data_IF_529639579383
#
_entry.id   IF_529639579383
#
_cell.length_a   1.000
_cell.length_b   1.000
_cell.length_c   1.000
_cell.angle_alpha   90.00
_cell.angle_beta   90.00
_cell.angle_gamma   90.00
#
_symmetry.space_group_name_H-M   'P 1'
#
loop_
_entity.id
_entity.type
_entity.pdbx_description
1 polymer ?
#
# COMPACT_ATOMS: atom_id res chain seq x y z
N UNK A 1 -3.93 -36.24 -14.17
CA UNK A 1 -5.17 -35.28 -13.44
C UNK A 1 -4.51 -33.99 -13.26
N UNK A 2 -4.93 -32.96 -14.04
CA UNK A 2 -4.19 -31.91 -13.89
C UNK A 2 -3.53 -31.59 -12.70
N UNK A 3 -2.60 -30.72 -12.60
CA UNK A 3 -2.14 -30.60 -10.86
C UNK A 3 -2.32 -28.83 -10.43
N UNK A 4 -2.70 -27.95 -9.56
CA UNK A 4 -2.43 -26.61 -9.58
C UNK A 4 -1.39 -26.74 -8.61
N UNK A 5 -0.58 -25.80 -8.28
CA UNK A 5 0.90 -25.46 -7.37
C UNK A 5 0.80 -24.15 -7.15
N UNK A 6 0.78 -23.64 -6.31
CA UNK A 6 1.11 -22.04 -6.08
C UNK A 6 2.35 -21.77 -5.18
N UNK A 7 3.42 -21.13 -5.55
CA UNK A 7 4.61 -20.90 -4.75
C UNK A 7 4.99 -19.93 -4.46
N UNK A 8 5.92 -19.30 -3.72
CA UNK A 8 6.32 -17.93 -3.41
C UNK A 8 6.96 -17.48 -5.28
N UNK A 9 6.86 -16.47 -5.78
CA UNK A 9 7.17 -16.33 -7.00
C UNK A 9 8.71 -15.49 -6.37
N UNK A 10 9.86 -15.77 -7.80
CA UNK A 10 11.32 -15.25 -7.75
C UNK A 10 11.59 -14.26 -8.48
N UNK A 11 12.85 -13.45 -8.71
CA UNK A 11 12.98 -12.98 -9.61
C UNK A 11 13.34 -13.58 -10.90
N UNK A 12 13.44 -14.44 -11.39
CA UNK A 12 13.60 -15.60 -12.16
C UNK A 12 12.17 -15.75 -12.78
N UNK A 13 10.96 -15.49 -12.08
CA UNK A 13 9.70 -15.26 -12.66
C UNK A 13 9.46 -14.13 -13.15
N UNK A 14 9.93 -13.11 -12.89
CA UNK A 14 8.74 -11.87 -13.20
C UNK A 14 8.40 -11.84 -15.31
N UNK A 15 9.27 -12.22 -15.40
CA UNK A 15 9.37 -11.91 -17.81
C UNK A 15 8.04 -12.98 -17.68
N UNK A 16 7.65 -13.98 -16.85
CA UNK A 16 6.87 -14.54 -16.98
C UNK A 16 5.47 -14.26 -17.00
N UNK A 17 5.58 -13.84 -15.17
CA UNK A 17 4.52 -13.23 -15.01
C UNK A 17 3.98 -11.73 -15.32
N UNK A 18 4.96 -11.04 -15.99
CA UNK A 18 4.34 -9.88 -16.55
C UNK A 18 3.77 -10.37 -18.40
N UNK A 19 4.67 -11.06 -18.56
CA UNK A 19 3.56 -11.36 -19.85
C UNK A 19 2.22 -12.12 -19.74
N UNK A 20 2.05 -12.72 -18.73
CA UNK A 20 0.50 -13.42 -18.46
C UNK A 20 -0.47 -12.43 -18.06
N UNK A 21 0.51 -11.48 -16.73
CA UNK A 21 -0.29 -10.17 -16.47
C UNK A 21 -0.63 -9.53 -16.76
N UNK A 22 0.17 -8.70 -18.51
CA UNK A 22 -0.51 -8.02 -19.28
C UNK A 22 -1.37 -8.96 -20.06
N UNK A 23 -0.93 -10.01 -20.50
CA UNK A 23 -2.19 -10.46 -20.97
C UNK A 23 -3.76 -10.42 -21.42
N UNK A 24 -3.51 -10.78 -19.49
CA UNK A 24 -4.47 -10.94 -18.67
C UNK A 24 -5.67 -9.57 -18.65
N UNK A 25 -4.96 -8.37 -18.33
CA UNK A 25 -5.35 -7.35 -18.25
C UNK A 25 -5.68 -6.26 -19.32
N UNK A 26 -4.89 -7.05 -20.35
CA UNK A 26 -5.12 -6.87 -22.17
C UNK A 26 -6.45 -6.88 -22.70
N UNK A 27 -6.38 -8.34 -22.19
CA UNK A 27 -8.31 -8.99 -22.02
C UNK A 27 -9.46 -8.38 -21.78
N UNK A 28 -8.97 -7.98 -20.04
CA UNK A 28 -10.12 -7.30 -19.28
C UNK A 28 -10.89 -5.82 -20.07
N UNK A 29 -9.44 -5.19 -20.51
CA UNK A 29 -9.95 -4.37 -21.20
C UNK A 29 -10.36 -3.93 -22.31
N UNK A 30 -10.07 -4.85 -23.02
CA UNK A 30 -10.70 -4.66 -24.29
C UNK A 30 -12.39 -5.87 -23.99
N UNK A 31 -12.92 -6.24 -23.03
CA UNK A 31 -13.90 -6.69 -22.67
C UNK A 31 -15.13 -5.40 -22.18
N UNK A 32 -14.12 -4.90 -20.61
CA UNK A 32 -15.05 -3.84 -20.35
C UNK A 32 -14.92 -2.72 -20.15
N UNK A 33 -13.56 -2.21 -21.04
CA UNK A 33 -13.78 -0.78 -21.37
C UNK A 33 -13.96 -0.22 -23.11
N UNK A 34 -14.48 0.32 -23.11
CA UNK A 34 -15.21 1.30 -24.58
C UNK A 34 -14.46 1.96 -24.75
N UNK A 35 -14.12 1.65 -26.38
CA UNK A 35 -13.01 2.60 -27.05
C UNK A 35 -12.89 4.29 -26.92
N UNK A 36 -13.82 4.56 -26.37
CA UNK A 36 -14.48 6.01 -26.13
C UNK A 36 -13.77 6.84 -24.94
N UNK A 37 -13.83 6.26 -23.72
CA UNK A 37 -13.54 6.62 -22.31
C UNK A 37 -12.08 6.49 -22.11
N UNK A 38 -11.32 7.28 -22.13
CA UNK A 38 -10.09 7.44 -21.46
C UNK A 38 -10.15 8.20 -20.14
N UNK A 39 -11.00 7.36 -19.59
CA UNK A 39 -11.06 6.60 -18.20
C UNK A 39 -10.34 6.34 -17.38
N UNK A 40 -8.96 6.19 -17.01
CA UNK A 40 -7.76 4.83 -16.39
C UNK A 40 -8.48 4.02 -15.14
N UNK A 41 -9.27 3.22 -15.81
CA UNK A 41 -10.01 2.21 -14.95
C UNK A 41 -8.68 1.77 -14.11
N UNK A 42 -8.63 1.51 -12.60
CA UNK A 42 -6.96 0.97 -12.47
C UNK A 42 -7.20 -0.24 -11.81
N UNK A 43 -8.54 -0.48 -11.50
CA UNK A 43 -8.84 -1.95 -11.42
C UNK A 43 -8.46 -2.87 -12.67
N UNK A 44 -9.12 -1.95 -13.85
CA UNK A 44 -9.14 -2.68 -14.99
C UNK A 44 -7.53 -3.02 -15.85
N UNK A 45 -6.92 -1.58 -15.37
CA UNK A 45 -5.75 -1.18 -16.18
C UNK A 45 -4.67 -0.80 -15.42
N UNK A 46 -4.11 -1.53 -14.10
CA UNK A 46 -3.37 -1.43 -13.01
C UNK A 46 -2.36 -0.91 -13.01
N UNK A 47 -2.01 0.25 -12.48
CA UNK A 47 -0.43 0.75 -12.81
C UNK A 47 0.94 -0.31 -13.20
N UNK A 48 1.46 0.25 -13.97
CA UNK A 48 2.82 -0.89 -14.47
C UNK A 48 2.21 -2.22 -14.41
N UNK A 49 1.55 -2.68 -14.55
CA UNK A 49 1.24 -4.04 -14.77
C UNK A 49 1.84 -4.98 -15.86
N UNK A 50 2.44 -3.90 -16.87
CA UNK A 50 2.85 -3.96 -18.37
C UNK A 50 4.50 -4.46 -18.22
N UNK A 51 5.09 -3.78 -16.90
CA UNK A 51 6.66 -3.56 -16.59
C UNK A 51 7.14 -4.76 -15.91
N UNK A 52 7.75 -5.00 -16.97
CA UNK A 52 9.11 -5.89 -15.99
C UNK A 52 9.80 -5.45 -14.73
N UNK A 53 10.05 -4.41 -14.66
CA UNK A 53 11.24 -4.10 -13.69
C UNK A 53 9.71 -3.66 -12.26
N UNK A 54 8.42 -3.25 -12.40
CA UNK A 54 7.77 -3.05 -11.68
C UNK A 54 7.01 -4.72 -11.31
N UNK A 55 7.61 -5.69 -11.96
CA UNK A 55 7.10 -6.62 -11.55
C UNK A 55 7.96 -7.50 -10.56
N UNK A 56 9.70 -6.69 -10.97
CA UNK A 56 10.77 -7.29 -10.26
C UNK A 56 10.51 -6.44 -8.73
N UNK A 57 9.76 -5.41 -8.56
CA UNK A 57 9.84 -4.91 -7.19
C UNK A 57 8.74 -5.35 -6.59
N UNK A 58 7.76 -5.67 -6.51
CA UNK A 58 6.55 -6.15 -6.79
C UNK A 58 6.79 -8.17 -5.86
N UNK A 59 8.18 -8.18 -6.42
CA UNK A 59 8.47 -9.81 -5.88
C UNK A 59 9.33 -9.69 -4.78
N UNK A 60 9.96 -8.47 -4.83
CA UNK A 60 10.97 -7.75 -3.64
C UNK A 60 10.40 -7.56 -2.47
N UNK A 61 9.32 -6.94 -2.51
CA UNK A 61 8.84 -5.80 -1.35
C UNK A 61 7.46 -6.73 -1.31
N UNK A 62 6.31 -7.27 -1.81
CA UNK A 62 5.53 -8.20 -1.45
C UNK A 62 5.14 -9.68 -1.48
N UNK A 63 4.04 -10.08 -0.83
CA UNK A 63 3.97 -11.25 -0.59
C UNK A 63 3.44 -11.85 -2.13
N UNK A 64 4.04 -12.03 -3.06
CA UNK A 64 3.92 -12.84 -4.39
C UNK A 64 4.22 -13.66 -4.90
N UNK A 65 2.79 -14.56 -5.19
CA UNK A 65 3.14 -16.09 -5.17
C UNK A 65 2.70 -15.96 -7.04
N UNK A 66 3.32 -17.10 -7.70
CA UNK A 66 2.77 -17.41 -8.65
C UNK A 66 2.57 -18.73 -8.69
N UNK A 67 1.19 -18.70 -10.11
CA UNK A 67 0.14 -20.00 -9.72
C UNK A 67 0.22 -21.05 -11.25
N UNK A 68 0.60 -22.32 -11.02
CA UNK A 68 1.10 -23.03 -11.87
C UNK A 68 0.13 -24.22 -12.33
N UNK A 69 -0.47 -24.60 -13.51
CA UNK A 69 -0.72 -25.92 -14.15
C UNK A 69 0.44 -26.93 -14.56
N UNK A 70 0.61 -27.72 -14.19
CA UNK A 70 1.38 -28.83 -14.37
C UNK A 70 2.84 -28.12 -14.77
N UNK A 71 3.52 -27.45 -13.77
CA UNK A 71 4.56 -26.81 -13.84
C UNK A 71 4.62 -25.78 -14.91
N UNK A 72 3.15 -25.32 -15.41
CA UNK A 72 3.60 -23.88 -16.23
C UNK A 72 2.72 -22.87 -15.63
N UNK A 73 3.97 -21.76 -15.41
CA UNK A 73 3.25 -20.85 -14.33
C UNK A 73 2.07 -19.99 -15.86
N UNK A 74 1.18 -19.93 -14.94
CA UNK A 74 -0.47 -19.81 -15.46
C UNK A 74 -1.08 -18.45 -15.02
N UNK A 75 -0.59 -17.64 -13.93
CA UNK A 75 -1.15 -16.85 -13.47
C UNK A 75 -0.14 -16.06 -12.05
N UNK A 76 -0.62 -15.45 -10.91
CA UNK A 76 -0.17 -15.14 -9.88
C UNK A 76 -1.46 -14.91 -9.41
N UNK A 77 -0.73 -14.71 -7.68
CA UNK A 77 -1.96 -13.46 -6.80
C UNK A 77 -0.36 -12.94 -5.40
N UNK A 78 -1.22 -11.60 -5.86
CA UNK A 78 -0.16 -10.43 -4.92
C UNK A 78 -0.58 -10.03 -4.03
N UNK A 79 -0.20 -10.24 -2.53
CA UNK A 79 -1.04 -9.62 -1.29
C UNK A 79 -0.23 -8.69 -0.45
N UNK A 80 -0.68 -7.83 0.17
CA UNK A 80 0.23 -7.50 1.40
C UNK A 80 -0.41 -7.66 2.66
N UNK A 81 0.39 -7.66 3.32
CA UNK A 81 0.39 -8.20 4.90
C UNK A 81 0.40 -7.26 5.91
N UNK A 82 -0.65 -6.36 6.43
CA UNK A 82 -0.74 -5.19 7.39
C UNK A 82 -1.45 -5.80 8.95
N UNK A 83 -0.02 -5.49 9.79
CA UNK A 83 -0.18 -5.21 11.21
C UNK A 83 -0.13 -6.84 11.74
N UNK A 84 -1.23 -6.99 12.06
CA UNK A 84 -1.69 -8.29 12.95
C UNK A 84 -2.04 -9.28 12.15
N UNK A 85 -3.43 -8.82 11.55
CA UNK A 85 -4.46 -9.61 11.34
C UNK A 85 -5.43 -9.06 10.38
N UNK A 86 -4.25 -8.07 9.19
CA UNK A 86 -5.02 -7.66 7.76
C UNK A 86 -4.16 -8.10 6.90
N UNK A 87 -4.96 -8.97 5.34
CA UNK A 87 -4.33 -8.81 4.45
C UNK A 87 -5.29 -8.29 3.31
N UNK A 88 -4.92 -7.97 2.67
CA UNK A 88 -5.30 -7.31 1.05
C UNK A 88 -4.67 -8.16 -0.18
N UNK A 89 -5.93 -8.60 -0.71
CA UNK A 89 -5.12 -9.25 -2.22
C UNK A 89 -5.18 -7.60 -3.18
N UNK A 90 -3.88 -7.60 -3.07
CA UNK A 90 -3.81 -6.64 -4.20
C UNK A 90 -4.38 -6.85 -5.79
N UNK A 91 -3.44 -8.02 -6.25
CA UNK A 91 -4.15 -8.33 -7.26
C UNK A 91 -4.02 -9.98 -7.53
N UNK A 92 -4.84 -10.30 -8.58
CA UNK A 92 -5.12 -11.89 -8.66
C UNK A 92 -5.42 -12.13 -10.06
N UNK A 93 -4.77 -13.05 -11.01
CA UNK A 93 -4.79 -12.82 -12.70
C UNK A 93 -4.44 -14.28 -12.98
N UNK A 94 -5.45 -14.76 -13.63
CA UNK A 94 -5.19 -15.95 -14.19
C UNK A 94 -4.75 -15.86 -15.77
N UNK A 95 -4.23 -16.61 -16.27
CA UNK A 95 -3.86 -16.38 -18.11
C UNK A 95 -5.63 -16.54 -18.40
N UNK A 96 -6.44 -16.32 -19.49
CA UNK A 96 -7.53 -16.40 -19.84
C UNK A 96 -7.28 -17.38 -20.66
N UNK A 97 -6.83 -18.34 -21.11
CA UNK A 97 -6.74 -19.75 -21.78
C UNK A 97 -7.22 -20.82 -20.11
N UNK A 98 -6.72 -20.37 -19.33
CA UNK A 98 -7.19 -21.13 -18.12
C UNK A 98 -8.44 -20.66 -16.86
N UNK A 99 -8.59 -19.61 -17.61
CA UNK A 99 -9.94 -19.02 -16.61
C UNK A 99 -11.10 -19.83 -16.33
N UNK A 100 -11.95 -19.73 -15.78
CA UNK A 100 -13.56 -20.47 -15.56
C UNK A 100 -13.17 -22.04 -14.69
N UNK A 101 -11.67 -22.39 -14.48
CA UNK A 101 -11.59 -23.62 -14.37
C UNK A 101 -11.50 -23.84 -12.60
N UNK A 102 -11.91 -22.80 -11.70
CA UNK A 102 -11.98 -22.75 -10.28
C UNK A 102 -10.35 -22.47 -9.81
N UNK A 103 -9.63 -22.44 -10.43
CA UNK A 103 -8.25 -21.61 -10.44
C UNK A 103 -8.04 -20.46 -9.38
N UNK A 104 -9.00 -19.41 -9.54
CA UNK A 104 -9.32 -18.16 -8.95
C UNK A 104 -9.47 -18.55 -7.52
N UNK A 105 -10.47 -19.41 -6.97
CA UNK A 105 -10.78 -19.88 -6.20
C UNK A 105 -9.60 -20.93 -4.94
N UNK A 106 -9.08 -21.74 -6.14
CA UNK A 106 -7.51 -22.21 -5.35
C UNK A 106 -7.12 -21.26 -5.01
N UNK A 107 -6.13 -20.43 -5.22
CA UNK A 107 -5.53 -19.14 -4.92
C UNK A 107 -6.00 -18.34 -3.86
N UNK A 108 -7.01 -18.05 -3.43
CA UNK A 108 -8.01 -17.07 -2.77
C UNK A 108 -7.64 -18.30 -1.45
N UNK A 109 -8.13 -19.29 -1.24
CA UNK A 109 -8.14 -20.72 -0.75
C UNK A 109 -6.42 -20.85 -0.13
N UNK A 110 -5.47 -20.75 -1.05
CA UNK A 110 -4.44 -21.18 -0.73
C UNK A 110 -3.68 -19.89 0.10
N UNK A 111 -4.24 -18.68 0.00
CA UNK A 111 -3.42 -17.66 0.78
C UNK A 111 -4.32 -17.75 2.35
N UNK A 112 -4.90 -17.89 2.18
CA UNK A 112 -6.21 -17.90 3.42
C UNK A 112 -5.54 -18.89 4.39
N UNK A 113 -5.04 -19.60 3.88
CA UNK A 113 -4.38 -21.14 4.82
C UNK A 113 -3.19 -20.79 4.87
N UNK A 114 -2.45 -20.28 4.00
CA UNK A 114 -0.92 -19.86 4.35
C UNK A 114 -0.68 -19.05 5.04
N UNK A 115 -1.96 -17.70 5.69
CA UNK A 115 -1.83 -16.46 6.23
C UNK A 115 -2.78 -16.98 7.66
N UNK A 116 -2.90 -18.18 8.32
CA UNK A 116 -4.07 -18.50 9.04
C UNK A 116 -4.20 -17.25 10.58
N UNK A 117 -3.35 -16.12 10.67
CA UNK A 117 -3.29 -15.26 11.59
C UNK A 117 -4.29 -14.28 10.88
N UNK A 118 -4.18 -14.07 9.92
CA UNK A 118 -5.26 -12.78 8.99
C UNK A 118 -6.76 -13.16 9.41
N UNK A 119 -7.08 -12.29 9.74
CA UNK A 119 -8.56 -12.21 10.38
C UNK A 119 -9.67 -11.41 9.49
N UNK A 120 -8.84 -10.33 8.67
CA UNK A 120 -9.72 -9.63 7.66
C UNK A 120 -9.09 -9.13 6.40
N UNK A 121 -9.85 -10.23 5.27
CA UNK A 121 -8.73 -10.05 4.19
C UNK A 121 -9.93 -8.91 3.67
N UNK A 122 -9.42 -8.29 2.69
CA UNK A 122 -9.98 -7.14 1.57
C UNK A 122 -9.53 -7.04 0.72
N UNK A 123 -10.29 -6.61 -0.77
CA UNK A 123 -10.11 -6.64 -1.69
C UNK A 123 -10.86 -5.92 -2.51
N UNK A 124 -10.29 -5.07 -4.11
CA UNK A 124 -11.09 -4.49 -4.49
C UNK A 124 -11.00 -4.76 -6.43
N UNK A 125 -12.07 -4.27 -6.55
CA UNK A 125 -12.20 -4.49 -8.01
C UNK A 125 -13.33 -3.61 -8.91
N UNK A 126 -13.04 -3.25 -9.92
CA UNK A 126 -14.03 -2.12 -10.90
C UNK A 126 -15.49 -3.13 -11.24
N UNK A 127 -16.72 -1.89 -10.93
CA UNK A 127 -17.79 -1.94 -11.19
C UNK A 127 -18.51 -2.67 -12.01
N UNK A 128 -17.60 -2.66 -13.49
CA UNK A 128 -17.46 -3.12 -14.44
C UNK A 128 -17.32 -4.64 -14.88
N UNK A 129 -16.89 -4.88 -13.72
CA UNK A 129 -16.51 -6.76 -13.82
C UNK A 129 -17.17 -7.22 -12.95
N UNK A 130 -18.54 -7.47 -13.32
CA UNK A 130 -19.61 -8.11 -12.45
C UNK A 130 -19.49 -10.12 -12.78
N UNK A 131 -18.75 -10.42 -13.21
CA UNK A 131 -17.90 -11.81 -13.11
C UNK A 131 -17.35 -11.72 -11.41
N UNK A 132 -16.22 -10.60 -11.46
CA UNK A 132 -15.43 -11.04 -10.12
C UNK A 132 -15.98 -10.63 -9.13
N UNK A 133 -17.37 -9.64 -9.19
CA UNK A 133 -18.25 -9.75 -7.48
C UNK A 133 -19.22 -10.60 -7.31
N UNK A 134 -19.68 -11.25 -8.63
CA UNK A 134 -19.84 -12.72 -8.26
C UNK A 134 -19.05 -14.35 -7.36
N UNK A 135 -17.73 -13.80 -7.82
CA UNK A 135 -16.59 -14.61 -7.64
C UNK A 135 -16.25 -14.22 -6.43
N UNK A 136 -16.08 -13.45 -5.69
CA UNK A 136 -16.02 -12.42 -4.52
C UNK A 136 -16.94 -13.38 -3.58
N UNK A 137 -18.01 -12.63 -3.98
CA UNK A 137 -19.23 -13.26 -3.00
C UNK A 137 -19.36 -15.15 -2.60
N UNK A 138 -19.25 -15.32 -3.77
CA UNK A 138 -18.91 -17.30 -4.00
C UNK A 138 -17.55 -17.51 -2.90
N UNK A 139 -16.62 -16.61 -2.92
CA UNK A 139 -15.26 -17.17 -1.70
C UNK A 139 -15.55 -16.74 -0.62
N UNK A 140 -16.84 -15.80 -0.34
CA UNK A 140 -17.33 -15.74 1.51
C UNK A 140 -16.99 -14.44 1.76
N UNK A 141 -16.72 -13.43 0.38
CA UNK A 141 -16.37 -12.25 0.96
C UNK A 141 -17.59 -11.33 0.45
N UNK A 142 -17.96 -9.79 1.05
CA UNK A 142 -18.89 -9.24 1.08
C UNK A 142 -18.96 -7.90 0.89
N UNK A 143 -19.20 -7.19 0.13
CA UNK A 143 -19.17 -5.80 -0.49
C UNK A 143 -19.48 -4.99 1.14
N UNK A 144 -18.46 -3.83 1.39
CA UNK A 144 -18.18 -3.07 2.75
C UNK A 144 -18.12 -1.56 1.67
N UNK A 145 -17.55 -1.44 0.32
CA UNK A 145 -17.80 -0.07 -0.29
C UNK A 145 -18.12 -0.53 -1.78
N UNK A 146 -19.04 0.74 -2.39
CA UNK A 146 -19.43 0.98 -3.40
C UNK A 146 -19.48 2.13 -4.07
N UNK A 147 -18.69 2.69 -5.28
CA UNK A 147 -18.97 3.29 -6.03
C UNK A 147 -19.42 3.39 -7.66
N UNK A 148 -19.40 4.17 -8.28
CA UNK A 148 -19.97 4.06 -9.40
C UNK A 148 -18.50 3.71 -10.64
N UNK A 149 -17.24 3.91 -9.66
CA UNK A 149 -16.07 2.76 -10.52
C UNK A 149 -15.53 1.59 -10.23
N UNK A 150 -15.87 1.36 -9.17
CA UNK A 150 -15.54 0.56 -8.28
C UNK A 150 -15.88 -0.35 -6.93
N UNK A 151 -16.15 -1.41 -6.38
CA UNK A 151 -16.24 -2.03 -5.21
C UNK A 151 -15.23 -2.51 -4.12
N UNK A 152 -15.58 -2.71 -3.16
CA UNK A 152 -14.63 -3.14 -2.21
C UNK A 152 -15.40 -4.47 -1.40
N UNK A 153 -14.42 -5.74 -1.23
CA UNK A 153 -14.92 -6.43 -0.32
C UNK A 153 -14.00 -6.41 0.81
N UNK A 154 -14.99 -7.51 1.56
CA UNK A 154 -14.31 -8.02 2.63
C UNK A 154 -14.53 -9.57 3.23
N UNK A 155 -13.85 -10.28 3.97
CA UNK A 155 -13.78 -11.32 4.69
C UNK A 155 -13.31 -11.71 5.58
N UNK A 156 -14.31 -11.66 6.80
CA UNK A 156 -13.88 -11.93 8.26
C UNK A 156 -13.65 -13.60 8.18
N UNK A 157 -12.59 -13.61 9.08
CA UNK A 157 -12.11 -15.10 9.67
C UNK A 157 -12.14 -15.30 10.96
N UNK A 158 -13.27 -16.52 11.90
CA UNK A 158 -12.82 -15.99 13.16
C UNK A 158 -13.50 -14.75 13.68
N UNK A 159 -13.59 -15.54 14.71
CA UNK A 159 -14.20 -14.02 16.14
C UNK A 159 -13.05 -13.42 16.62
N UNK A 160 -13.19 -12.08 16.64
CA UNK A 160 -12.42 -11.42 17.13
C UNK A 160 -11.83 -11.48 18.04
N UNK A 161 -10.40 -12.23 18.56
CA UNK A 161 -9.75 -12.36 20.17
C UNK A 161 -9.40 -10.96 20.32
N UNK A 162 -10.04 -10.37 21.78
CA UNK A 162 -9.74 -8.81 22.52
C UNK A 162 -8.19 -8.61 22.30
N UNK A 163 -7.64 -8.50 21.36
CA UNK A 163 -6.56 -7.56 21.13
C UNK A 163 -6.38 -6.37 19.91
N UNK A 164 -6.19 -4.95 21.05
CA UNK A 164 -6.38 -3.29 20.38
C UNK A 164 -6.63 -3.52 18.58
N UNK A 165 -7.71 -3.44 18.42
CA UNK A 165 -7.79 -3.56 16.75
C UNK A 165 -8.97 -2.26 16.57
N UNK A 166 -8.65 -1.42 15.73
CA UNK A 166 -9.69 -0.62 15.63
C UNK A 166 -10.13 -0.89 13.85
N UNK A 167 -11.32 -1.40 13.70
CA UNK A 167 -11.44 -1.91 12.28
C UNK A 167 -12.79 -0.88 11.53
N UNK A 168 -12.83 -0.09 10.29
CA UNK A 168 -14.59 0.08 10.34
C UNK A 168 -15.05 1.10 10.65
N UNK A 169 -14.20 2.21 11.25
CA UNK A 169 -14.78 3.13 11.91
C UNK A 169 -15.03 4.61 11.63
N UNK A 170 -15.35 4.97 11.61
CA UNK A 170 -15.63 6.69 11.43
C UNK A 170 -15.16 7.47 12.33
N UNK A 171 -14.37 7.69 12.82
CA UNK A 171 -14.08 8.47 13.93
C UNK A 171 -13.00 9.83 13.86
N UNK A 172 -13.48 10.70 12.91
CA UNK A 172 -13.03 11.89 12.76
C UNK A 172 -13.15 12.69 13.41
N UNK A 173 -12.57 13.70 13.52
CA UNK A 173 -12.20 14.94 14.13
C UNK A 173 -12.78 14.92 15.80
N UNK A 174 -11.73 13.49 16.16
CA UNK A 174 -11.53 13.58 17.40
C UNK A 174 -10.13 14.37 17.97
N UNK A 175 -10.12 14.60 19.31
CA UNK A 175 -9.29 15.19 20.32
C UNK A 175 -8.81 13.98 20.89
N UNK A 176 -7.34 12.94 20.95
CA UNK A 176 -7.15 12.05 21.57
C UNK A 176 -5.87 12.41 22.45
N UNK A 177 -6.00 13.15 23.87
CA UNK A 177 -5.23 13.67 24.29
C UNK A 177 -4.83 12.30 25.72
N UNK A 178 -3.60 12.80 25.90
CA UNK A 178 -2.90 11.64 26.66
C UNK A 178 -3.19 9.88 26.95
N UNK A 179 -3.36 9.37 25.64
CA UNK A 179 -3.99 8.66 24.63
C UNK A 179 -2.52 7.32 24.81
N UNK A 180 -2.56 6.26 25.50
CA UNK A 180 -1.85 4.96 25.55
C UNK A 180 -2.42 4.08 24.04
N UNK A 181 -1.92 4.12 23.40
CA UNK A 181 -2.92 3.35 21.75
C UNK A 181 -1.27 2.22 21.22
N UNK A 182 -0.10 2.30 22.26
CA UNK A 182 0.81 1.44 21.68
C UNK A 182 0.21 0.35 21.18
N UNK A 183 0.68 -0.52 20.39
CA UNK A 183 0.64 -2.01 19.78
C UNK A 183 -1.03 -2.05 19.56
N UNK A 184 -1.55 -1.47 18.86
CA UNK A 184 -2.82 -0.99 18.32
C UNK A 184 -2.71 -0.94 16.97
N UNK A 185 -3.73 -1.99 16.07
CA UNK A 185 -3.72 -2.11 15.06
C UNK A 185 -5.05 -1.10 14.61
N UNK A 186 -5.13 -0.45 13.78
CA UNK A 186 -5.60 0.61 12.99
C UNK A 186 -5.92 0.10 11.18
N UNK A 187 -7.27 -0.08 10.86
CA UNK A 187 -7.03 -0.90 9.46
C UNK A 187 -8.48 -0.19 8.53
N UNK A 188 -8.72 0.26 7.53
CA UNK A 188 -10.00 1.26 7.10
C UNK A 188 -10.93 1.97 8.12
N UNK A 189 -10.04 2.95 8.86
CA UNK A 189 -10.50 3.97 9.65
C UNK A 189 -10.30 5.16 9.11
N UNK A 190 -11.98 5.69 9.22
CA UNK A 190 -11.35 7.36 8.88
C UNK A 190 -11.26 7.71 10.11
N UNK A 191 -9.81 9.01 10.18
CA UNK A 191 -9.42 9.69 10.95
C UNK A 191 -9.24 10.92 10.40
N UNK A 192 -9.67 11.56 9.50
CA UNK A 192 -9.74 12.99 9.02
C UNK A 192 -9.71 14.05 9.92
N UNK A 193 -9.32 15.34 10.47
CA UNK A 193 -9.16 16.18 10.86
C UNK A 193 -8.80 15.59 12.26
N UNK A 194 -8.44 14.51 12.88
CA UNK A 194 -8.03 14.54 14.03
C UNK A 194 -7.34 14.31 14.70
N UNK A 195 -6.96 14.99 15.72
CA UNK A 195 -5.70 15.39 16.56
C UNK A 195 -4.85 14.69 17.71
N UNK A 196 -4.19 14.15 17.80
CA UNK A 196 -3.23 13.62 18.46
C UNK A 196 -2.05 14.43 19.25
N UNK A 197 -2.51 14.61 20.74
CA UNK A 197 -1.56 15.26 21.49
C UNK A 197 -1.39 14.39 22.87
N UNK A 198 0.19 14.53 22.96
CA UNK A 198 0.86 13.87 24.38
C UNK A 198 0.38 12.17 24.45
N UNK A 199 0.44 11.44 23.37
CA UNK A 199 -0.20 10.47 23.07
C UNK A 199 0.89 9.17 22.36
N UNK A 200 0.87 7.99 23.14
CA UNK A 200 2.10 7.06 22.47
C UNK A 200 1.16 5.83 21.65
N UNK A 201 1.95 6.21 20.64
CA UNK A 201 1.24 5.26 18.83
C UNK A 201 2.76 4.27 18.68
N UNK A 202 3.55 3.98 19.77
CA UNK A 202 4.77 2.98 19.31
C UNK A 202 4.45 1.69 18.94
N UNK A 203 4.84 1.29 17.99
CA UNK A 203 4.57 -0.65 17.43
C UNK A 203 3.15 0.24 16.75
N UNK A 204 2.43 0.85 16.53
CA UNK A 204 1.04 0.82 15.85
C UNK A 204 1.62 0.77 14.35
N UNK A 205 0.28 -0.65 14.09
CA UNK A 205 -0.07 -0.61 12.42
C UNK A 205 -1.26 0.11 11.75
N UNK A 206 -0.70 1.18 10.61
CA UNK A 206 -2.15 1.89 10.31
C UNK A 206 -2.37 1.92 9.38
N UNK A 207 -2.83 0.90 8.64
CA UNK A 207 -3.17 1.05 7.26
C UNK A 207 -4.32 0.96 6.42
N UNK A 208 -4.31 1.54 5.53
CA UNK A 208 -5.87 2.15 4.82
C UNK A 208 -6.60 2.91 5.55
N UNK A 209 -5.92 3.97 5.71
CA UNK A 209 -6.61 5.20 7.02
C UNK A 209 -6.87 6.10 6.38
N UNK A 210 -8.12 7.05 6.30
CA UNK A 210 -7.77 8.51 5.49
C UNK A 210 -7.46 9.16 7.69
N UNK A 211 -6.26 10.09 7.17
CA UNK A 211 -5.67 10.91 8.06
C UNK A 211 -5.37 12.12 7.69
N UNK A 212 -5.99 12.75 6.44
CA UNK A 212 -5.73 14.39 6.07
C UNK A 212 -6.33 15.25 6.89
N UNK A 213 -5.52 16.42 7.02
CA UNK A 213 -6.02 17.53 7.88
C UNK A 213 -5.65 16.73 9.41
N UNK A 214 -5.15 15.89 9.54
CA UNK A 214 -4.74 15.21 11.13
C UNK A 214 -3.63 16.10 11.63
N UNK A 215 -3.52 16.23 12.74
CA UNK A 215 -2.75 16.61 13.48
C UNK A 215 -1.75 16.37 14.76
N UNK A 216 -0.50 15.42 14.77
CA UNK A 216 -0.01 15.15 15.52
C UNK A 216 1.33 16.14 16.44
N UNK A 217 0.68 16.02 17.64
CA UNK A 217 1.84 16.86 18.77
C UNK A 217 2.16 16.22 19.80
N UNK A 218 3.60 16.16 20.06
CA UNK A 218 4.38 15.36 20.85
C UNK A 218 3.28 14.14 21.28
N UNK A 219 4.06 13.01 20.50
CA UNK A 219 3.46 11.93 19.54
C UNK A 219 4.78 11.33 19.55
N UNK A 220 4.97 10.02 20.12
CA UNK A 220 5.86 8.47 20.39
C UNK A 220 5.41 8.20 18.92
N UNK A 221 5.79 7.71 18.05
CA UNK A 221 5.39 6.74 16.82
C UNK A 221 6.43 6.04 16.38
N UNK A 222 7.59 5.57 16.96
CA UNK A 222 8.47 4.89 16.98
C UNK A 222 8.18 2.98 16.89
N UNK A 223 8.83 2.71 15.78
CA UNK A 223 9.04 1.41 15.49
C UNK A 223 7.24 1.22 14.08
N UNK A 224 6.73 2.31 13.98
CA UNK A 224 5.52 2.13 13.64
C UNK A 224 5.14 1.81 12.10
N UNK A 225 4.51 1.08 11.81
CA UNK A 225 3.70 0.69 10.03
C UNK A 225 2.71 1.90 9.70
N UNK A 226 2.98 2.72 8.96
CA UNK A 226 2.07 3.48 8.35
C UNK A 226 1.78 2.93 6.71
N UNK A 227 0.92 2.18 6.06
CA UNK A 227 0.79 2.05 4.94
C UNK A 227 -0.40 2.07 4.01
N UNK A 228 -0.62 2.77 2.73
CA UNK A 228 -1.66 3.14 2.47
C UNK A 228 -2.74 4.32 2.80
N UNK A 229 -1.93 5.09 3.17
CA UNK A 229 -2.60 6.46 4.31
C UNK A 229 -2.94 8.14 2.87
N UNK A 230 -3.77 8.32 3.50
CA UNK A 230 -3.90 9.78 2.71
C UNK A 230 -3.57 10.96 3.99
N UNK A 231 -2.76 11.08 3.90
CA UNK A 231 -1.38 12.15 4.82
C UNK A 231 -1.78 13.71 4.44
N UNK A 232 -2.91 13.90 3.04
CA UNK A 232 -3.02 15.27 2.95
C UNK A 232 -2.88 16.32 3.76
N UNK A 233 -2.28 17.58 3.91
CA UNK A 233 -2.59 18.61 4.98
C UNK A 233 -2.64 17.97 6.22
N UNK A 234 -1.79 17.02 6.33
CA UNK A 234 -1.22 17.19 7.84
C UNK A 234 -0.12 17.32 8.31
N UNK A 235 -0.09 17.48 9.81
CA UNK A 235 0.95 18.08 10.33
C UNK A 235 1.82 17.42 11.56
N UNK A 236 2.71 17.09 11.66
CA UNK A 236 3.93 16.49 12.34
C UNK A 236 4.91 17.69 13.48
N UNK A 237 4.60 17.68 14.81
CA UNK A 237 5.61 18.53 15.35
C UNK A 237 5.94 17.89 16.62
N UNK A 238 6.97 17.86 16.93
CA UNK A 238 7.85 17.69 18.23
C UNK A 238 7.51 16.07 18.07
N UNK A 239 7.74 15.28 16.84
CA UNK A 239 7.18 13.52 16.90
C UNK A 239 8.54 12.91 16.80
N UNK A 240 8.39 11.76 17.64
CA UNK A 240 9.84 10.54 17.00
C UNK A 240 9.40 10.14 16.26
N UNK A 241 10.39 10.28 15.43
CA UNK A 241 9.84 8.96 13.67
C UNK A 241 11.19 7.80 13.89
N UNK A 242 11.91 7.52 14.77
CA UNK A 242 13.06 6.50 14.95
C UNK A 242 12.43 4.94 14.21
N UNK A 243 12.33 4.24 13.45
CA UNK A 243 12.11 3.28 12.82
C UNK A 243 10.85 3.04 12.52
N UNK A 244 10.03 4.47 12.41
CA UNK A 244 8.66 5.03 11.10
C UNK A 244 9.00 4.39 10.06
N UNK A 245 7.93 3.70 9.24
CA UNK A 245 7.69 3.52 7.74
C UNK A 245 7.07 4.13 7.44
N UNK A 246 7.03 4.33 6.08
CA UNK A 246 5.74 5.04 5.38
C UNK A 246 5.78 4.44 4.07
N UNK A 247 4.70 3.13 3.98
CA UNK A 247 4.64 2.64 2.72
C UNK A 247 3.17 3.35 2.02
N UNK A 248 3.69 3.05 0.42
CA UNK A 248 2.56 3.22 -0.86
C UNK A 248 1.54 4.88 0.01
N UNK A 249 2.29 5.79 0.49
CA UNK A 249 1.10 6.71 1.39
C UNK A 249 1.01 8.09 -0.10
N UNK A 250 0.10 8.53 0.00
CA UNK A 250 -0.14 9.78 -0.89
C UNK A 250 -0.30 10.83 0.06
N UNK A 251 0.30 12.11 -0.83
CA UNK A 251 -0.44 13.45 0.34
C UNK A 251 -1.16 14.14 -0.40
N UNK A 252 -1.95 13.60 -1.21
CA UNK A 252 -3.18 14.01 -1.90
C UNK A 252 -2.85 15.24 -3.05
N UNK A 253 -4.52 15.52 -3.89
CA UNK A 253 -4.04 16.08 -4.89
C UNK A 253 -4.14 17.74 -5.03
N UNK A 254 -4.10 18.54 -3.52
CA UNK A 254 -4.25 19.34 -2.80
C UNK A 254 -2.92 20.15 -3.35
N UNK A 255 -1.63 19.39 -3.56
CA UNK A 255 -0.31 19.76 -3.38
C UNK A 255 0.08 21.05 -2.74
N UNK A 256 -0.37 20.43 -1.37
CA UNK A 256 -0.29 20.96 0.21
C UNK A 256 0.65 19.81 0.45
N UNK A 257 2.07 20.13 0.89
CA UNK A 257 2.90 18.94 1.40
C UNK A 257 2.74 18.71 3.27
N UNK A 258 3.15 17.73 3.49
CA UNK A 258 3.70 17.49 4.73
C UNK A 258 4.44 17.98 5.35
N UNK A 259 4.18 18.83 6.63
CA UNK A 259 5.00 19.21 7.18
C UNK A 259 6.01 18.97 8.78
N UNK A 260 6.66 18.86 8.25
CA UNK A 260 7.62 18.15 9.57
C UNK A 260 8.60 19.12 10.33
N UNK A 261 8.14 19.66 11.62
CA UNK A 261 8.79 20.78 12.83
C UNK A 261 9.26 20.11 13.25
N UNK A 262 10.74 20.60 13.76
CA UNK A 262 11.51 20.16 14.89
C UNK A 262 11.39 18.26 15.39
N UNK A 263 10.97 17.32 13.80
CA UNK A 263 11.27 15.88 14.38
C UNK A 263 12.40 15.23 13.92
N UNK A 264 12.91 14.58 14.67
CA UNK A 264 14.55 13.87 14.25
C UNK A 264 13.90 12.45 13.30
N UNK A 265 14.69 13.07 12.01
CA UNK A 265 14.71 12.50 10.99
C UNK A 265 15.89 11.55 11.06
N UNK A 266 17.09 11.60 11.51
CA UNK A 266 18.51 11.03 11.44
C UNK A 266 18.17 9.33 10.59
N UNK A 267 18.73 9.28 9.97
CA UNK A 267 19.41 8.01 9.51
C UNK A 267 17.76 7.52 8.46
N UNK A 268 17.08 8.23 8.00
CA UNK A 268 16.01 8.25 6.98
C UNK A 268 16.44 7.94 6.03
N UNK A 269 15.30 7.32 5.08
CA UNK A 269 15.40 7.17 3.59
C UNK A 269 14.35 7.50 2.83
N UNK A 270 14.87 8.11 1.45
CA UNK A 270 13.72 8.02 1.11
C UNK A 270 14.11 7.77 -0.66
N UNK A 271 13.35 6.20 -0.95
CA UNK A 271 13.65 5.63 -2.25
C UNK A 271 12.26 5.69 -2.93
N UNK A 272 12.85 6.15 -4.59
CA UNK A 272 11.74 5.20 -5.13
C UNK A 272 10.28 7.03 -4.79
N UNK A 273 10.52 7.89 -4.42
CA UNK A 273 9.84 8.73 -3.75
C UNK A 273 10.18 10.22 -4.53
N UNK A 274 8.53 11.06 -4.84
CA UNK A 274 8.62 12.03 -5.64
C UNK A 274 8.68 13.23 -4.05
N UNK A 275 9.99 13.90 -4.61
CA UNK A 275 10.69 14.73 -3.52
C UNK A 275 9.96 15.86 -4.52
N UNK A 276 9.77 16.38 -5.42
CA UNK A 276 9.02 17.51 -5.81
C UNK A 276 8.83 18.61 -4.92
N UNK A 277 9.12 19.91 -4.62
CA UNK A 277 9.02 21.13 -3.22
C UNK A 277 9.13 20.89 -2.44
N UNK A 278 9.69 19.58 -2.15
CA UNK A 278 10.49 19.60 -0.51
C UNK A 278 11.39 21.00 -0.49
N UNK A 279 11.24 21.16 0.64
CA UNK A 279 12.00 22.63 1.37
C UNK A 279 12.84 21.66 2.20
N UNK A 280 14.09 21.71 2.40
CA UNK A 280 14.69 21.83 3.62
C UNK A 280 15.12 23.10 4.36
N UNK A 281 14.66 23.81 5.72
CA UNK A 281 15.64 24.92 5.97
C UNK A 281 15.37 24.76 7.70
N UNK A 282 16.85 25.43 7.96
CA UNK A 282 17.32 25.48 9.49
C UNK A 282 17.36 24.03 9.90
N UNK A 283 17.73 22.76 9.33
CA UNK A 283 17.91 21.60 9.67
C UNK A 283 19.66 21.54 9.42
N UNK A 284 19.85 20.40 10.67
CA UNK A 284 20.93 19.76 10.19
C UNK A 284 21.09 18.69 9.36
N UNK A 285 22.19 18.80 8.62
CA UNK A 285 22.22 18.27 7.14
C UNK A 285 23.60 17.16 7.23
N UNK A 286 24.08 17.17 8.06
CA UNK A 286 25.43 16.46 8.30
C UNK A 286 25.13 15.00 8.04
N UNK A 287 26.05 14.63 6.87
CA UNK A 287 25.91 12.94 6.58
C UNK A 287 24.63 12.56 5.52
N UNK A 288 23.65 13.77 5.42
CA UNK A 288 22.64 13.72 4.15
C UNK A 288 23.82 13.26 2.84
N UNK A 289 22.91 12.65 1.83
CA UNK A 289 23.01 12.42 1.21
C UNK A 289 22.16 12.55 -0.03
N UNK A 290 22.25 13.21 -1.36
CA UNK A 290 21.39 13.00 -2.91
C UNK A 290 22.35 12.70 -3.64
N UNK A 291 21.50 10.58 -4.14
CA UNK A 291 22.38 9.84 -5.39
C UNK A 291 23.80 9.59 -4.80
N UNK A 292 23.64 9.48 -3.51
CA UNK A 292 24.89 8.85 -2.67
C UNK A 292 26.22 9.57 -2.49
N UNK A 293 25.61 11.11 -2.78
CA UNK A 293 26.39 12.72 -3.01
C UNK A 293 26.50 13.05 -1.65
N UNK A 294 27.26 13.73 -0.87
CA UNK A 294 26.86 14.43 0.52
C UNK A 294 26.37 15.95 0.30
N UNK A 295 25.64 16.02 0.83
CA UNK A 295 25.06 17.59 0.17
C UNK A 295 26.28 18.61 0.67
N UNK A 296 27.10 18.32 1.62
CA UNK A 296 27.89 18.60 1.83
C UNK A 296 29.22 19.49 0.54
N UNK A 297 29.37 18.11 -0.30
CA UNK A 297 29.92 18.54 -1.11
C UNK A 297 29.49 19.01 -2.37
N UNK A 298 28.20 19.04 -2.47
CA UNK A 298 27.27 19.78 -3.39
C UNK A 298 26.99 21.31 -2.65
N UNK A 299 27.25 21.37 -1.73
CA UNK A 299 27.24 23.01 -1.16
C UNK A 299 28.72 23.31 -1.26
N UNK A 300 29.36 22.83 -1.27
CA UNK A 300 31.03 23.23 -1.65
C UNK A 300 31.10 23.70 -3.13
N UNK A 301 31.12 22.68 -4.16
CA UNK A 301 30.89 22.81 -5.53
C UNK A 301 29.91 24.19 -6.01
N UNK A 302 28.58 24.23 -5.35
CA UNK A 302 28.09 25.37 -5.74
C UNK A 302 28.56 26.68 -5.09
N UNK A 303 29.24 26.79 -4.53
CA UNK A 303 30.14 27.90 -3.45
C UNK A 303 31.11 27.98 -4.21
N UNK A 304 32.26 27.63 -4.57
CA UNK A 304 32.95 27.33 -5.91
C UNK A 304 32.57 28.15 -7.43
N UNK A 305 31.67 27.52 -7.77
CA UNK A 305 30.99 28.37 -9.28
C UNK A 305 30.96 29.91 -9.06
N UNK A 306 30.02 29.82 -8.05
CA UNK A 306 29.71 31.34 -7.44
C UNK A 306 30.88 32.12 -7.89
N UNK A 307 31.58 31.87 -6.40
CA UNK A 307 32.91 32.69 -6.22
C UNK A 307 33.85 33.02 -7.40
N UNK A 308 33.88 31.73 -8.85
CA UNK A 308 34.40 32.34 -10.01
C UNK A 308 33.60 32.95 -10.89
N UNK A 309 32.27 33.80 -10.08
CA UNK A 309 31.20 34.33 -11.42
C UNK A 309 31.81 35.91 -10.84
N UNK A 310 32.34 36.04 -9.73
CA UNK A 310 32.49 37.79 -9.00
C UNK A 310 34.05 38.02 -9.63
#
# INVERSE_FOLDING_TARGET
MSFITIEKATIADAEKLTEIMKKTFDEEARKWLPKKDIVSDYNILPPGYSSNEMTKYMIRELEYFKVLHDNEVIGGIIITISGKSFGRIDRIFVDPNYQGKGIGSKAINFIEEAFPYVRTWDLETSSKQINNHYFYEKMGYRTTFESEDEYGFQKKIGTPTEESLVENKNISSIQYVNCEMANTDYYDVNLEGSSFSNSNLMNSHISNCNLSHSKFQNINLRNSLYADLNLSNSEMIFVTLGGVRFSDTNLGDENIPISFERCDLEGSKFCNSNLRNVEIQKSDLTGMKIDNVPVEDLFEAYYQMNKSKQ
#
